data_IF_118871162148
#
_entry.id   IF_118871162148
#
_cell.length_a   1.000
_cell.length_b   1.000
_cell.length_c   1.000
_cell.angle_alpha   90.00
_cell.angle_beta   90.00
_cell.angle_gamma   90.00
#
_symmetry.space_group_name_H-M   'P 1'
#
loop_
_entity.id
_entity.type
_entity.pdbx_description
1 polymer ?
#
# COMPACT_ATOMS: atom_id res chain seq x y z
N UNK A 1 -44.62 19.89 -77.27
CA UNK A 1 -45.18 20.19 -76.25
C UNK A 1 -44.76 19.24 -74.86
N UNK A 2 -43.55 20.30 -74.59
CA UNK A 2 -43.26 19.25 -73.23
C UNK A 2 -44.01 19.07 -71.99
N UNK A 3 -44.07 18.15 -71.15
CA UNK A 3 -44.55 17.68 -70.17
C UNK A 3 -43.78 17.40 -69.12
N UNK A 4 -43.46 17.88 -67.96
CA UNK A 4 -43.12 17.73 -66.41
C UNK A 4 -43.85 16.55 -65.65
N UNK A 5 -42.96 15.58 -65.56
CA UNK A 5 -43.16 14.72 -64.47
C UNK A 5 -42.18 15.22 -63.24
N UNK A 6 -43.02 15.27 -61.80
CA UNK A 6 -42.64 15.62 -60.98
C UNK A 6 -42.09 14.36 -59.91
N UNK A 7 -40.93 14.66 -59.66
CA UNK A 7 -40.17 13.51 -58.69
C UNK A 7 -40.89 13.91 -57.27
N UNK A 8 -40.92 12.76 -56.40
CA UNK A 8 -42.05 12.96 -55.20
C UNK A 8 -40.02 13.00 -54.28
N UNK A 9 -40.19 14.54 -54.07
CA UNK A 9 -39.36 15.22 -53.02
C UNK A 9 -39.47 15.14 -51.67
N UNK A 10 -40.60 14.72 -51.25
CA UNK A 10 -41.50 14.63 -49.67
C UNK A 10 -40.89 13.53 -49.14
N UNK A 11 -40.75 12.21 -49.89
CA UNK A 11 -40.21 11.01 -49.20
C UNK A 11 -38.50 10.99 -48.29
N UNK A 12 -37.79 11.45 -49.47
CA UNK A 12 -36.63 11.44 -49.48
C UNK A 12 -36.20 12.45 -48.07
N UNK A 13 -36.66 13.73 -48.08
CA UNK A 13 -36.75 14.43 -46.63
C UNK A 13 -37.09 13.90 -45.53
N UNK A 14 -38.32 13.13 -45.78
CA UNK A 14 -38.72 12.21 -44.12
C UNK A 14 -37.63 11.62 -43.66
N UNK A 15 -36.90 10.86 -44.05
CA UNK A 15 -35.88 9.90 -44.58
C UNK A 15 -34.50 10.71 -43.43
N UNK A 16 -34.21 11.49 -43.82
CA UNK A 16 -32.82 12.15 -43.59
C UNK A 16 -33.26 12.96 -42.41
N UNK A 17 -34.51 13.55 -42.14
CA UNK A 17 -34.67 13.77 -40.57
C UNK A 17 -34.85 13.11 -39.66
N UNK A 18 -35.45 11.31 -40.04
CA UNK A 18 -35.37 10.38 -39.00
C UNK A 18 -33.56 9.78 -38.69
N UNK A 19 -32.85 9.86 -39.61
CA UNK A 19 -31.70 9.75 -39.74
C UNK A 19 -30.43 11.30 -38.71
N UNK A 20 -31.33 12.18 -38.78
CA UNK A 20 -30.52 13.28 -38.18
C UNK A 20 -31.32 13.15 -36.59
N UNK A 21 -32.22 12.87 -36.41
CA UNK A 21 -32.97 12.66 -35.26
C UNK A 21 -32.64 10.85 -34.20
N UNK A 22 -31.65 9.88 -35.04
CA UNK A 22 -31.22 9.18 -34.37
C UNK A 22 -29.77 9.53 -34.19
N UNK A 23 -29.03 10.41 -34.97
CA UNK A 23 -27.62 10.98 -34.95
C UNK A 23 -27.43 11.86 -33.96
N UNK A 24 -28.40 12.43 -33.36
CA UNK A 24 -28.70 13.43 -32.31
C UNK A 24 -28.77 13.08 -31.01
N UNK A 25 -29.27 11.77 -30.68
CA UNK A 25 -29.27 11.27 -29.59
C UNK A 25 -28.65 10.40 -28.75
N UNK A 26 -27.28 10.08 -29.22
CA UNK A 26 -26.24 9.98 -29.04
C UNK A 26 -24.84 10.71 -28.71
N UNK A 27 -25.17 11.16 -28.68
CA UNK A 27 -23.94 12.91 -27.57
C UNK A 27 -24.59 12.97 -26.16
N UNK A 28 -25.71 12.53 -25.78
CA UNK A 28 -25.49 12.42 -24.25
C UNK A 28 -24.17 12.57 -23.84
N UNK A 29 -23.22 13.85 -23.26
CA UNK A 29 -22.32 13.62 -22.52
C UNK A 29 -22.22 12.65 -21.77
N UNK A 30 -20.77 11.86 -22.23
CA UNK A 30 -20.54 11.29 -21.45
C UNK A 30 -19.11 12.17 -20.27
N UNK A 31 -20.38 12.87 -19.45
CA UNK A 31 -19.37 13.60 -18.37
C UNK A 31 -19.24 12.10 -18.24
N UNK A 32 -17.67 11.68 -18.28
CA UNK A 32 -17.12 10.68 -17.68
C UNK A 32 -17.01 10.45 -16.47
N UNK A 33 -18.03 9.70 -15.29
CA UNK A 33 -18.10 9.33 -14.71
C UNK A 33 -16.69 9.61 -13.26
N UNK A 34 -16.02 10.29 -12.79
CA UNK A 34 -14.89 10.61 -12.24
C UNK A 34 -15.04 9.81 -11.18
N UNK A 35 -13.96 8.33 -11.07
CA UNK A 35 -13.61 7.02 -10.55
C UNK A 35 -13.85 8.07 -9.05
N UNK A 36 -14.60 7.32 -8.00
CA UNK A 36 -14.45 7.77 -6.21
C UNK A 36 -12.83 7.86 -5.83
N UNK A 37 -12.34 7.25 -6.38
CA UNK A 37 -10.87 6.67 -6.22
C UNK A 37 -10.08 7.82 -7.01
N UNK A 38 -10.72 9.08 -7.12
CA UNK A 38 -9.88 10.21 -7.90
C UNK A 38 -10.25 11.44 -7.09
N UNK A 39 -11.28 11.17 -6.17
CA UNK A 39 -11.05 11.96 -4.91
C UNK A 39 -10.29 12.17 -3.60
N UNK A 40 -9.74 10.57 -3.85
CA UNK A 40 -8.80 10.72 -2.43
C UNK A 40 -7.93 11.58 -2.76
N UNK A 41 -7.23 11.87 -1.50
CA UNK A 41 -6.05 12.54 -1.74
C UNK A 41 -5.15 12.14 -0.33
N UNK A 42 -4.30 10.89 -0.62
CA UNK A 42 -3.45 10.46 0.76
C UNK A 42 -2.66 11.20 1.25
N UNK A 43 -2.36 12.39 1.20
CA UNK A 43 -1.58 13.69 2.08
C UNK A 43 -2.06 14.50 3.12
N UNK A 44 -3.76 14.20 2.99
CA UNK A 44 -4.36 14.85 4.04
C UNK A 44 -3.83 14.41 5.18
N UNK A 45 -3.74 15.32 6.46
CA UNK A 45 -3.67 14.58 7.58
C UNK A 45 -2.14 14.19 7.81
N UNK A 46 -1.14 14.46 6.94
CA UNK A 46 0.00 13.73 6.97
C UNK A 46 1.20 14.70 7.33
N UNK A 47 1.25 15.78 8.04
CA UNK A 47 1.87 17.04 8.40
C UNK A 47 1.64 16.99 10.05
N UNK A 48 2.78 16.95 10.70
CA UNK A 48 2.68 17.41 11.85
C UNK A 48 1.62 16.36 12.99
N UNK A 49 1.17 17.81 13.97
CA UNK A 49 0.13 16.34 14.71
C UNK A 49 -1.64 16.03 14.26
N UNK A 50 -1.79 16.67 13.24
CA UNK A 50 -2.92 16.57 12.10
C UNK A 50 -3.58 15.61 11.91
N UNK A 51 -3.34 14.58 12.35
CA UNK A 51 -3.78 13.28 11.85
C UNK A 51 -2.71 11.91 12.40
N UNK A 52 -1.52 12.23 12.10
CA UNK A 52 -0.76 10.78 12.06
C UNK A 52 -0.87 9.83 11.08
N UNK A 53 -1.65 10.54 9.65
CA UNK A 53 -2.03 9.61 8.78
C UNK A 53 -0.45 9.29 7.66
N UNK A 54 -0.80 8.12 6.99
CA UNK A 54 0.82 7.94 5.84
C UNK A 54 -0.01 7.76 4.16
N UNK A 55 0.78 8.61 3.12
CA UNK A 55 0.74 8.59 2.07
C UNK A 55 1.15 6.83 0.93
N UNK A 56 0.47 5.75 1.96
CA UNK A 56 1.02 4.11 1.93
C UNK A 56 -0.02 4.38 0.63
N UNK A 57 1.14 3.57 -0.50
CA UNK A 57 0.33 2.88 -1.59
C UNK A 57 -0.22 1.25 -0.79
N UNK A 58 -1.12 1.10 -0.70
CA UNK A 58 -1.68 -0.23 0.17
C UNK A 58 -3.55 -0.16 -0.44
N UNK A 59 -3.89 -1.32 -0.46
CA UNK A 59 -5.18 -1.96 -0.61
C UNK A 59 -5.57 -1.80 0.58
N UNK A 60 -7.32 -1.36 0.08
CA UNK A 60 -8.28 -1.31 1.86
C UNK A 60 -8.08 -2.18 2.40
N UNK A 61 -7.88 -2.54 3.59
CA UNK A 61 -7.60 -3.26 5.09
C UNK A 61 -5.97 -3.76 4.73
N UNK A 62 -5.38 -3.40 4.02
CA UNK A 62 -3.72 -3.75 3.46
C UNK A 62 -2.97 -4.32 4.43
N UNK A 63 -2.24 -5.54 5.15
CA UNK A 63 -1.25 -5.97 5.66
C UNK A 63 0.12 -5.01 5.12
N UNK A 64 0.28 -5.32 3.50
CA UNK A 64 1.37 -4.55 3.03
C UNK A 64 1.07 -2.96 2.92
N UNK A 65 1.96 -1.94 3.43
CA UNK A 65 2.24 -0.74 3.35
C UNK A 65 3.32 0.06 2.89
N UNK A 66 3.52 -0.26 1.72
CA UNK A 66 4.67 0.79 1.47
C UNK A 66 4.57 2.11 1.21
N UNK A 67 5.04 2.68 1.71
CA UNK A 67 5.92 3.83 1.58
C UNK A 67 6.79 4.92 2.44
N UNK A 68 7.46 5.94 2.02
CA UNK A 68 8.82 6.71 2.43
C UNK A 68 8.39 6.70 4.19
N UNK A 69 9.69 6.83 4.83
CA UNK A 69 10.37 6.99 5.96
C UNK A 69 11.00 8.26 5.79
N UNK A 70 10.26 9.04 5.90
CA UNK A 70 10.61 11.04 6.33
C UNK A 70 11.76 11.00 7.27
N UNK A 71 12.27 11.97 7.04
CA UNK A 71 13.42 12.52 7.78
C UNK A 71 13.46 13.88 8.08
N UNK A 72 13.18 14.67 9.41
CA UNK A 72 12.69 13.71 10.44
C UNK A 72 11.41 12.62 10.47
N UNK A 73 11.37 11.48 11.26
CA UNK A 73 10.35 10.71 11.25
C UNK A 73 9.07 11.05 11.42
N UNK A 74 8.25 11.20 10.86
CA UNK A 74 6.81 11.57 11.53
C UNK A 74 6.09 10.36 12.05
N UNK A 75 4.80 10.72 12.46
CA UNK A 75 4.05 9.95 13.64
C UNK A 75 3.87 8.13 12.73
N UNK A 76 3.64 8.16 11.49
CA UNK A 76 3.38 7.05 10.98
C UNK A 76 4.24 6.40 9.96
N UNK A 77 5.51 7.41 10.11
CA UNK A 77 6.91 6.98 9.38
C UNK A 77 7.01 8.20 8.32
N UNK A 78 6.05 9.15 8.14
CA UNK A 78 6.19 10.02 7.31
C UNK A 78 5.20 11.37 8.35
N UNK A 79 6.17 12.58 7.52
CA UNK A 79 5.89 13.68 7.41
C UNK A 79 5.63 14.47 6.34
N UNK A 80 4.59 15.26 5.94
CA UNK A 80 4.35 16.14 4.41
C UNK A 80 5.74 17.18 4.43
N UNK A 81 6.46 17.76 5.52
CA UNK A 81 7.30 19.02 5.55
C UNK A 81 8.32 18.40 5.27
N UNK A 82 8.41 17.10 5.40
CA UNK A 82 10.18 16.55 5.56
C UNK A 82 10.72 16.76 4.14
N UNK A 83 11.89 16.57 4.07
CA UNK A 83 12.76 17.59 2.34
C UNK A 83 13.58 15.74 2.48
N UNK A 84 13.64 14.88 3.77
CA UNK A 84 14.43 13.67 2.98
C UNK A 84 13.80 12.90 3.04
N UNK A 85 14.00 11.61 3.08
CA UNK A 85 13.77 9.79 3.12
C UNK A 85 15.07 8.82 3.72
N UNK A 86 14.33 8.47 4.73
CA UNK A 86 15.15 7.49 5.38
C UNK A 86 15.08 6.21 4.54
N UNK A 87 14.59 6.21 3.67
CA UNK A 87 13.78 4.52 2.81
C UNK A 87 13.06 4.88 2.68
N UNK A 88 12.28 3.23 1.80
CA UNK A 88 10.63 2.94 1.85
C UNK A 88 10.63 1.52 2.77
N UNK A 89 9.94 1.64 3.76
CA UNK A 89 9.37 0.46 4.83
C UNK A 89 8.47 0.08 4.28
N UNK A 90 7.98 -1.42 4.41
CA UNK A 90 6.63 -2.15 3.88
C UNK A 90 5.62 -2.30 4.90
N UNK A 91 5.82 -1.43 6.26
CA UNK A 91 4.94 -1.86 7.51
C UNK A 91 4.58 -0.31 7.71
N UNK A 92 2.97 0.00 8.47
CA UNK A 92 2.83 0.98 9.08
C UNK A 92 1.83 1.09 9.84
N UNK A 93 1.05 1.86 10.62
CA UNK A 93 -0.07 1.91 11.37
C UNK A 93 -0.28 3.22 11.23
N UNK A 94 -1.21 3.40 10.34
CA UNK A 94 -1.91 5.02 9.75
C UNK A 94 -2.82 5.75 11.11
N UNK A 95 -3.15 6.78 11.87
CA UNK A 95 -3.81 7.30 12.44
C UNK A 95 -3.75 7.40 14.03
N UNK A 96 -2.53 6.72 14.69
CA UNK A 96 -2.15 6.45 15.69
C UNK A 96 -1.37 7.60 16.70
N UNK A 97 -1.70 7.38 17.91
CA UNK A 97 -0.87 8.26 18.77
C UNK A 97 0.24 7.41 19.14
N UNK A 98 1.29 7.76 20.17
CA UNK A 98 2.34 7.23 20.29
C UNK A 98 3.25 7.51 18.74
N UNK A 99 4.32 7.01 18.24
CA UNK A 99 5.45 7.51 17.19
C UNK A 99 5.18 6.54 16.43
N UNK A 100 3.58 6.06 16.51
CA UNK A 100 2.86 5.02 15.18
C UNK A 100 4.00 3.49 15.67
N UNK A 101 4.15 2.74 14.88
CA UNK A 101 4.66 1.56 14.88
C UNK A 101 4.59 0.58 13.13
N UNK A 102 5.60 0.23 13.45
CA UNK A 102 5.75 -0.47 12.14
C UNK A 102 7.16 -0.06 11.49
N UNK A 103 8.28 0.08 10.20
CA UNK A 103 9.32 1.00 9.55
C UNK A 103 9.81 -0.54 9.71
N UNK A 104 8.98 -1.55 9.18
CA UNK A 104 10.42 -3.16 9.03
C UNK A 104 10.29 -2.47 7.51
N UNK A 105 11.61 -3.32 7.09
CA UNK A 105 12.02 -4.16 5.59
C UNK A 105 12.06 -2.35 5.28
N UNK A 106 13.19 -1.77 5.81
CA UNK A 106 12.94 -0.44 4.99
C UNK A 106 14.42 -0.49 4.41
N UNK A 107 14.07 0.15 2.80
CA UNK A 107 15.27 -0.61 1.09
C UNK A 107 15.11 1.47 1.14
N UNK A 108 16.40 1.57 1.08
CA UNK A 108 16.85 2.81 0.49
C UNK A 108 17.56 2.59 -0.61
N UNK A 109 17.09 2.57 -2.23
CA UNK A 109 18.09 3.13 -3.18
C UNK A 109 19.47 3.62 -3.09
N UNK A 110 19.99 3.44 -3.29
CA UNK A 110 21.47 4.33 -3.75
C UNK A 110 22.56 4.44 -5.51
N UNK A 111 23.37 5.16 -6.02
CA UNK A 111 24.09 4.95 -6.64
C UNK A 111 25.56 6.01 -6.26
N UNK A 112 26.08 5.21 -6.20
CA UNK A 112 27.65 5.90 -5.78
C UNK A 112 28.29 6.41 -7.40
N UNK A 113 28.58 7.67 -7.00
CA UNK A 113 29.23 8.48 -7.34
C UNK A 113 30.58 8.63 -7.34
N UNK A 114 31.78 9.09 -8.28
CA UNK A 114 32.92 9.80 -7.53
C UNK A 114 32.84 10.45 -6.60
N UNK A 115 31.85 11.85 -6.04
CA UNK A 115 31.58 12.53 -5.17
C UNK A 115 31.30 11.83 -3.61
N UNK A 116 30.77 10.56 -3.95
CA UNK A 116 30.14 9.73 -3.12
C UNK A 116 30.42 8.38 -2.56
N UNK A 117 31.48 8.22 -1.50
CA UNK A 117 32.24 6.92 -1.46
C UNK A 117 31.50 6.14 -0.27
N UNK A 118 30.19 6.26 0.16
CA UNK A 118 29.08 5.59 1.29
C UNK A 118 27.76 5.52 0.91
N UNK A 119 27.36 4.36 0.95
CA UNK A 119 25.67 4.41 0.65
C UNK A 119 25.44 5.77 1.77
N UNK A 120 24.44 6.38 1.51
CA UNK A 120 24.26 7.74 2.62
C UNK A 120 23.09 6.75 2.96
N UNK A 121 22.94 7.66 4.58
CA UNK A 121 21.89 6.96 5.58
C UNK A 121 20.67 7.97 5.24
N UNK A 122 20.18 9.21 4.43
CA UNK A 122 18.80 9.79 3.85
C UNK A 122 19.38 10.14 2.73
N UNK A 123 18.55 10.79 1.90
CA UNK A 123 18.17 10.94 0.59
C UNK A 123 17.18 12.44 0.44
N UNK A 124 17.98 13.03 0.21
CA UNK A 124 16.37 14.63 -0.52
C UNK A 124 15.52 13.98 -1.64
N UNK A 125 14.52 14.51 -0.86
CA UNK A 125 12.88 14.25 -1.90
C UNK A 125 12.96 15.22 -2.79
N UNK A 126 12.89 15.01 -3.95
CA UNK A 126 12.25 15.92 -5.34
C UNK A 126 10.53 16.23 -4.74
N UNK A 127 10.61 17.14 -3.84
CA UNK A 127 8.98 17.10 -3.41
C UNK A 127 8.16 17.75 -4.64
N UNK A 128 8.74 18.05 -5.73
CA UNK A 128 7.65 18.52 -6.84
C UNK A 128 7.35 17.40 -8.02
N UNK A 129 7.94 16.18 -7.50
CA UNK A 129 7.63 15.01 -8.12
C UNK A 129 6.87 14.26 -7.19
N UNK A 130 6.87 14.56 -6.33
CA UNK A 130 6.20 13.47 -4.87
C UNK A 130 4.44 13.42 -5.32
N UNK A 131 3.88 12.72 -5.57
CA UNK A 131 2.41 12.39 -5.69
C UNK A 131 1.98 10.52 -4.93
N UNK A 132 0.82 10.97 -4.66
CA UNK A 132 0.39 9.75 -3.94
C UNK A 132 -1.45 10.05 -4.28
N UNK A 133 -1.29 8.73 -4.84
CA UNK A 133 -3.31 8.37 -5.27
C UNK A 133 -3.57 6.72 -4.27
N UNK A 134 -4.93 6.11 -4.51
CA UNK A 134 -5.41 5.08 -4.15
C UNK A 134 -4.12 4.28 -4.15
N UNK A 135 -3.64 2.98 -3.35
CA UNK A 135 -2.82 2.40 -4.22
C UNK A 135 -1.28 2.55 -4.63
N UNK A 136 -0.87 3.77 -4.86
CA UNK A 136 0.29 4.70 -5.25
C UNK A 136 1.02 5.74 -4.51
N UNK A 137 2.02 5.42 -4.88
CA UNK A 137 3.37 6.64 -4.51
C UNK A 137 4.32 6.51 -5.28
N UNK A 138 4.50 7.70 -5.68
CA UNK A 138 5.75 7.91 -6.45
C UNK A 138 6.67 9.58 -5.63
N UNK A 139 7.80 9.28 -6.32
CA UNK A 139 8.69 10.43 -5.67
C UNK A 139 10.11 10.07 -6.30
N UNK A 140 10.47 11.39 -7.16
CA UNK A 140 11.89 11.02 -7.52
C UNK A 140 13.25 11.71 -6.88
N UNK A 141 14.45 11.44 -6.39
CA UNK A 141 15.42 11.36 -5.29
C UNK A 141 16.45 11.97 -6.01
N UNK A 142 17.57 12.93 -5.05
CA UNK A 142 18.56 13.39 -5.65
C UNK A 142 19.63 13.01 -6.16
N UNK A 143 19.47 11.57 -5.67
CA UNK A 143 20.47 10.85 -6.72
C UNK A 143 19.78 10.20 -7.85
N UNK A 144 18.86 11.11 -8.76
CA UNK A 144 18.17 10.71 -9.94
C UNK A 144 17.20 9.89 -9.87
N UNK A 145 17.44 8.68 -9.05
CA UNK A 145 16.57 7.09 -8.70
C UNK A 145 15.16 7.90 -8.78
N UNK A 146 13.95 7.18 -9.64
CA UNK A 146 12.60 7.68 -9.39
C UNK A 146 12.36 6.04 -8.53
N UNK A 147 11.12 6.54 -7.72
CA UNK A 147 10.43 5.57 -6.61
C UNK A 147 8.98 5.89 -6.99
N UNK A 148 8.49 4.16 -7.21
CA UNK A 148 7.00 3.89 -7.32
C UNK A 148 6.68 2.77 -6.91
N UNK A 149 5.34 2.62 -5.80
CA UNK A 149 5.13 1.59 -5.21
C UNK A 149 3.76 1.64 -5.57
N UNK A 150 3.50 0.09 -4.88
CA UNK A 150 2.16 -0.24 -4.87
C UNK A 150 2.06 -1.69 -3.86
N UNK A 151 0.96 -1.98 -3.70
CA UNK A 151 0.54 -3.42 -3.18
C UNK A 151 -0.23 -3.84 -3.43
N UNK A 152 -0.41 -5.62 -2.98
CA UNK A 152 -1.64 -5.98 -2.87
C UNK A 152 -1.60 -6.46 -1.25
N UNK A 153 -2.92 -7.49 -0.88
CA UNK A 153 -2.88 -7.14 0.43
C UNK A 153 -1.25 -7.75 1.16
N UNK A 154 -0.85 -8.71 0.89
CA UNK A 154 0.25 -9.08 1.63
C UNK A 154 1.92 -8.47 0.92
N UNK A 155 1.72 -8.36 -0.71
CA UNK A 155 2.66 -8.24 -0.92
C UNK A 155 3.30 -6.91 -1.34
N UNK A 156 4.11 -6.38 -1.11
CA UNK A 156 4.64 -4.99 -1.66
C UNK A 156 5.15 -4.30 -2.29
N UNK A 157 5.16 -3.60 -3.64
CA UNK A 157 6.32 -3.60 -4.72
C UNK A 157 6.46 -2.72 -4.75
N UNK A 158 8.12 -2.23 -5.03
CA UNK A 158 8.91 -1.49 -5.56
C UNK A 158 9.75 -1.40 -6.68
N UNK A 159 9.40 0.00 -7.42
CA UNK A 159 10.11 -0.19 -8.79
C UNK A 159 10.63 1.24 -8.79
N UNK A 160 11.69 1.02 -9.16
CA UNK A 160 12.90 1.64 -8.86
C UNK A 160 13.40 2.24 -10.11
N UNK A 161 13.29 3.63 -10.81
CA UNK A 161 13.59 3.59 -12.04
C UNK A 161 15.55 4.30 -11.77
N UNK A 162 16.38 3.74 -12.21
CA UNK A 162 17.75 4.16 -11.89
C UNK A 162 18.39 5.30 -13.29
N UNK A 163 18.92 6.05 -13.06
CA UNK A 163 20.11 6.26 -14.11
C UNK A 163 21.45 5.66 -14.13
N UNK A 164 21.88 6.09 -15.05
CA UNK A 164 23.02 5.24 -15.55
C UNK A 164 24.19 5.21 -14.83
N UNK A 165 24.89 4.36 -14.01
CA UNK A 165 25.91 3.63 -13.48
C UNK A 165 26.62 2.26 -13.11
N UNK A 166 27.53 1.89 -12.69
CA UNK A 166 28.13 0.92 -12.33
C UNK A 166 28.39 0.50 -11.15
N UNK A 167 27.87 1.40 -10.19
CA UNK A 167 27.54 1.28 -8.72
C UNK A 167 26.52 1.67 -8.15
N UNK A 168 25.02 0.98 -8.55
CA UNK A 168 24.02 1.38 -8.22
C UNK A 168 23.75 0.11 -7.15
N UNK A 169 22.43 0.25 -6.60
CA UNK A 169 21.89 -0.79 -5.65
C UNK A 169 21.03 -0.39 -4.40
N UNK A 170 20.25 -1.61 -3.98
CA UNK A 170 19.35 -1.10 -2.75
C UNK A 170 20.03 -1.63 -1.70
N UNK A 171 19.60 -0.53 -0.37
CA UNK A 171 20.40 -0.57 0.50
C UNK A 171 19.34 -1.48 1.42
N UNK A 172 19.06 -2.62 2.20
CA UNK A 172 17.78 -2.79 2.83
C UNK A 172 18.32 -3.17 4.20
N UNK A 173 17.34 -2.62 5.79
CA UNK A 173 17.48 -2.15 7.02
C UNK A 173 16.67 -3.43 7.43
N UNK A 174 16.54 -5.00 8.17
CA UNK A 174 15.95 -5.89 8.60
C UNK A 174 15.76 -5.37 9.91
N UNK A 175 16.57 -4.51 10.86
CA UNK A 175 16.31 -3.47 12.02
C UNK A 175 15.86 -2.85 11.75
N UNK A 176 15.07 -2.37 11.12
CA UNK A 176 14.58 -0.69 10.73
C UNK A 176 13.29 -0.92 11.46
N UNK A 177 12.88 0.13 12.47
CA UNK A 177 11.34 0.08 12.91
C UNK A 177 11.07 1.67 14.11
N UNK A 178 10.26 2.22 13.83
CA UNK A 178 9.40 3.40 14.64
C UNK A 178 9.29 3.36 15.84
N UNK A 179 9.21 2.05 16.73
CA UNK A 179 9.21 2.44 17.88
C UNK A 179 10.56 1.54 18.52
N UNK A 180 10.82 0.46 18.09
CA UNK A 180 12.08 -0.72 18.54
C UNK A 180 12.14 -2.02 17.97
N UNK A 181 13.29 -1.96 17.66
CA UNK A 181 13.50 -3.50 17.12
C UNK A 181 14.36 -4.36 18.48
N UNK A 182 13.35 -5.86 18.14
CA UNK A 182 13.70 -6.66 19.10
C UNK A 182 14.49 -7.84 18.26
N UNK A 183 14.64 -8.21 17.45
CA UNK A 183 15.69 -9.06 16.55
C UNK A 183 14.86 -9.42 15.12
N UNK A 184 15.90 -9.86 14.42
CA UNK A 184 15.33 -10.42 13.46
C UNK A 184 16.59 -11.71 12.92
N UNK A 185 15.59 -12.27 12.14
CA UNK A 185 16.52 -13.25 11.73
C UNK A 185 16.33 -13.90 10.13
N UNK A 186 17.24 -13.76 9.48
CA UNK A 186 17.45 -13.76 7.57
C UNK A 186 17.66 -14.94 7.26
N UNK A 187 17.72 -15.52 5.78
CA UNK A 187 18.73 -16.38 5.07
C UNK A 187 18.35 -16.07 3.68
N UNK A 188 19.58 -16.06 2.70
CA UNK A 188 19.21 -15.77 1.53
C UNK A 188 19.91 -16.92 0.66
N UNK A 189 18.77 -16.97 -0.30
CA UNK A 189 19.00 -18.94 -0.89
C UNK A 189 19.39 -18.22 -2.40
N UNK A 190 19.70 -19.75 -3.33
CA UNK A 190 20.57 -19.77 -4.06
C UNK A 190 19.64 -18.99 -5.41
N UNK A 191 18.22 -18.79 -5.06
CA UNK A 191 17.57 -17.95 -6.42
C UNK A 191 18.12 -16.20 -5.78
N UNK A 192 18.65 -16.41 -4.87
CA UNK A 192 18.27 -14.29 -4.11
C UNK A 192 17.31 -13.97 -3.66
N UNK A 193 16.62 -15.12 -2.81
CA UNK A 193 15.06 -14.71 -2.08
C UNK A 193 15.98 -14.42 -1.03
N UNK A 194 15.61 -13.38 -0.04
CA UNK A 194 16.04 -13.02 1.12
C UNK A 194 14.73 -13.92 2.13
N UNK A 195 14.56 -14.08 2.78
CA UNK A 195 13.38 -14.59 3.86
C UNK A 195 13.80 -14.84 5.20
N UNK A 196 12.66 -15.09 6.36
CA UNK A 196 12.99 -14.93 7.63
C UNK A 196 11.96 -14.30 8.55
N UNK A 197 12.22 -13.89 9.89
CA UNK A 197 11.17 -13.17 10.63
C UNK A 197 11.93 -11.76 11.30
N UNK A 198 11.23 -11.07 12.05
CA UNK A 198 11.42 -9.68 12.33
C UNK A 198 10.55 -9.73 13.36
N UNK A 199 11.21 -9.39 15.02
CA UNK A 199 10.12 -8.92 16.03
C UNK A 199 10.55 -7.27 15.92
N UNK A 200 9.66 -6.44 16.65
CA UNK A 200 9.44 -5.79 16.61
C UNK A 200 8.44 -4.88 18.16
N UNK A 201 8.88 -3.82 18.62
CA UNK A 201 8.06 -2.89 19.97
C UNK A 201 6.41 -2.58 19.28
N UNK A 202 5.31 -3.03 19.88
CA UNK A 202 4.36 -2.50 19.31
C UNK A 202 4.31 -0.97 20.25
N UNK A 203 2.72 -0.81 19.69
CA UNK A 203 2.35 1.08 20.45
C UNK A 203 2.65 0.95 21.50
N UNK A 204 3.29 2.60 21.54
CA UNK A 204 3.54 3.22 22.74
C UNK A 204 4.38 1.80 23.55
N UNK A 205 5.50 1.50 23.14
CA UNK A 205 6.46 0.31 23.42
C UNK A 205 5.59 -0.32 24.64
N UNK A 206 4.08 -1.17 24.20
CA UNK A 206 3.53 -1.84 24.82
C UNK A 206 3.24 -3.14 23.92
N UNK A 207 3.70 -4.17 24.39
CA UNK A 207 4.26 -5.40 23.39
C UNK A 207 5.05 -5.91 22.20
N UNK A 208 5.29 -6.74 21.92
CA UNK A 208 6.16 -6.96 20.92
C UNK A 208 5.42 -7.62 19.61
N UNK A 209 5.56 -7.40 18.31
CA UNK A 209 5.08 -8.58 17.10
C UNK A 209 6.04 -9.16 16.19
N UNK A 210 5.45 -10.17 15.64
CA UNK A 210 6.49 -11.04 14.80
C UNK A 210 6.02 -11.12 13.76
N UNK A 211 6.71 -10.93 12.35
CA UNK A 211 6.21 -10.99 11.28
C UNK A 211 7.14 -11.83 10.28
N UNK A 212 6.36 -12.55 9.67
CA UNK A 212 7.18 -13.03 8.49
C UNK A 212 7.85 -12.58 7.53
N UNK A 213 8.89 -12.71 6.15
CA UNK A 213 8.81 -11.84 5.11
C UNK A 213 9.20 -12.85 4.15
N UNK A 214 9.54 -12.63 3.10
CA UNK A 214 10.23 -12.81 2.22
C UNK A 214 10.73 -11.86 0.92
N UNK A 215 11.91 -11.52 0.40
CA UNK A 215 12.30 -10.18 -0.48
C UNK A 215 13.07 -10.88 -1.74
N UNK A 216 12.74 -10.19 -2.89
CA UNK A 216 13.22 -10.65 -3.88
C UNK A 216 12.96 -9.23 -5.16
N UNK A 217 14.27 -9.59 -6.29
CA UNK A 217 14.83 -8.04 -6.61
C UNK A 217 14.45 -9.08 -8.22
N UNK A 218 13.95 -8.43 -9.42
CA UNK A 218 14.15 -8.89 -10.97
C UNK A 218 15.78 -8.46 -11.22
N UNK A 219 16.02 -7.93 -10.51
CA UNK A 219 17.33 -8.00 -10.82
C UNK A 219 18.65 -8.89 -10.87
N UNK A 220 18.49 -9.51 -12.27
CA UNK A 220 19.45 -11.28 -11.91
C UNK A 220 21.08 -11.29 -11.98
N UNK A 221 21.29 -10.03 -12.26
CA UNK A 221 23.18 -9.47 -12.41
C UNK A 221 23.61 -8.91 -11.04
N UNK A 222 22.69 -9.28 -9.93
CA UNK A 222 22.68 -8.68 -8.81
C UNK A 222 23.73 -9.27 -7.56
N UNK A 223 24.30 -8.72 -6.91
CA UNK A 223 25.30 -9.33 -6.36
C UNK A 223 24.57 -9.00 -4.84
N UNK A 224 24.33 -10.30 -3.87
CA UNK A 224 24.21 -9.88 -2.76
C UNK A 224 24.70 -10.15 -1.48
N UNK A 225 24.97 -9.02 -0.93
CA UNK A 225 25.63 -9.27 0.50
C UNK A 225 25.00 -9.15 1.60
N UNK A 226 24.97 -9.86 2.69
CA UNK A 226 24.50 -9.72 3.73
C UNK A 226 25.15 -9.69 5.25
N UNK A 227 24.78 -8.44 5.98
CA UNK A 227 25.94 -8.14 7.17
C UNK A 227 25.17 -8.21 8.29
N UNK A 228 24.64 -8.88 9.23
CA UNK A 228 24.01 -8.92 10.40
C UNK A 228 22.16 -8.74 9.61
N UNK A 229 22.08 -7.34 9.93
CA UNK A 229 20.59 -6.63 9.52
C UNK A 229 20.78 -5.88 8.52
N UNK A 230 21.58 -5.79 8.00
CA UNK A 230 21.74 -4.91 6.45
C UNK A 230 22.21 -5.88 5.56
N UNK A 231 21.24 -5.81 4.42
CA UNK A 231 21.61 -6.11 3.41
C UNK A 231 21.89 -5.58 2.25
N UNK A 232 22.72 -5.77 1.44
CA UNK A 232 22.96 -4.84 0.13
C UNK A 232 23.16 -5.46 -1.67
N UNK A 233 22.19 -5.18 -1.87
CA UNK A 233 21.92 -5.64 -3.17
C UNK A 233 22.67 -4.61 -4.68
N UNK A 234 23.93 -4.89 -5.29
CA UNK A 234 24.83 -4.41 -5.88
C UNK A 234 24.43 -4.69 -7.08
N UNK A 235 24.61 -3.63 -7.94
CA UNK A 235 24.30 -4.39 -9.82
C UNK A 235 24.47 -3.24 -10.42
N UNK A 236 25.07 -2.81 -11.82
CA UNK A 236 25.48 -1.69 -12.71
C UNK A 236 23.94 -1.74 -13.06
N UNK A 237 23.48 -0.34 -13.80
CA UNK A 237 22.62 0.27 -13.66
C UNK A 237 22.52 0.88 -15.35
N UNK A 238 21.32 0.53 -16.36
CA UNK A 238 21.68 1.23 -17.89
C UNK A 238 20.89 2.56 -17.58
N UNK A 239 20.84 3.65 -18.12
CA UNK A 239 20.22 4.42 -18.18
C UNK A 239 18.46 4.40 -18.37
N UNK A 240 17.65 4.66 -16.88
CA UNK A 240 16.15 4.49 -17.23
C UNK A 240 16.02 2.65 -17.04
N UNK A 241 16.74 2.28 -16.52
CA UNK A 241 16.08 0.57 -16.37
C UNK A 241 15.92 0.47 -15.13
N UNK A 242 14.43 -0.20 -15.19
CA UNK A 242 13.44 -0.38 -14.08
C UNK A 242 13.86 -1.85 -13.22
N UNK A 243 14.17 -1.54 -11.85
CA UNK A 243 14.19 -2.70 -10.79
C UNK A 243 12.91 -2.76 -10.04
N UNK A 244 12.25 -3.77 -10.06
CA UNK A 244 11.56 -4.13 -9.34
C UNK A 244 11.76 -4.86 -8.14
N UNK A 245 11.36 -4.80 -6.95
CA UNK A 245 11.34 -5.52 -5.81
C UNK A 245 9.98 -5.68 -5.38
N UNK A 246 10.04 -6.44 -4.85
CA UNK A 246 8.55 -7.65 -4.06
C UNK A 246 8.82 -7.80 -2.94
N UNK A 247 8.26 -7.32 -1.81
CA UNK A 247 8.38 -7.78 -0.57
C UNK A 247 7.19 -8.33 0.13
N UNK A 248 7.34 -9.69 0.49
CA UNK A 248 6.00 -10.81 0.83
C UNK A 248 5.90 -10.69 2.26
N UNK A 249 4.82 -10.45 3.04
CA UNK A 249 4.42 -10.87 4.56
C UNK A 249 3.89 -11.96 4.88
N UNK A 250 3.75 -12.72 5.86
CA UNK A 250 3.19 -13.40 6.39
C UNK A 250 3.15 -13.07 8.05
N UNK A 251 2.47 -13.76 8.33
CA UNK A 251 2.22 -13.95 10.19
C UNK A 251 2.12 -15.39 10.89
N UNK A 252 2.64 -16.34 10.03
CA UNK A 252 2.78 -17.41 9.81
C UNK A 252 4.06 -17.83 10.23
N UNK A 253 4.70 -18.01 8.57
CA UNK A 253 6.10 -18.31 8.68
C UNK A 253 6.88 -18.04 7.10
N UNK A 254 8.09 -18.03 6.94
CA UNK A 254 9.13 -17.80 5.94
C UNK A 254 8.66 -17.89 4.86
N UNK A 255 8.36 -19.53 4.60
CA UNK A 255 7.92 -20.03 3.86
C UNK A 255 6.11 -19.60 3.45
N UNK A 256 5.30 -19.29 3.90
CA UNK A 256 4.22 -18.75 3.18
C UNK A 256 4.25 -17.57 2.69
N UNK A 257 5.52 -16.82 3.46
CA UNK A 257 5.80 -15.35 2.34
C UNK A 257 6.56 -15.79 1.33
N UNK A 258 7.81 -16.87 1.18
CA UNK A 258 8.27 -16.90 0.21
C UNK A 258 7.46 -17.56 -1.04
N UNK A 259 6.16 -18.34 -0.53
CA UNK A 259 5.25 -19.24 -1.76
C UNK A 259 4.34 -17.73 -2.06
N UNK A 260 3.92 -16.84 -1.44
CA UNK A 260 3.52 -15.60 -1.86
C UNK A 260 4.49 -14.97 -2.96
N UNK A 261 5.20 -14.43 -2.66
CA UNK A 261 6.75 -13.62 -3.82
C UNK A 261 6.61 -14.51 -4.74
N UNK A 262 6.81 -16.08 -4.98
CA UNK A 262 7.07 -16.42 -5.81
C UNK A 262 5.72 -16.60 -6.99
N UNK A 263 4.25 -16.45 -6.36
CA UNK A 263 3.15 -16.65 -7.37
C UNK A 263 2.96 -14.99 -7.75
N UNK A 264 3.86 -14.26 -7.08
CA UNK A 264 3.60 -12.69 -7.74
C UNK A 264 4.75 -12.65 -8.71
N UNK A 265 5.47 -13.26 -8.63
CA UNK A 265 7.32 -12.91 -9.23
C UNK A 265 7.22 -12.61 -10.75
N UNK A 266 6.21 -13.09 -11.66
CA UNK A 266 6.14 -12.41 -12.95
C UNK A 266 5.22 -11.50 -13.31
N UNK A 267 4.44 -11.02 -12.04
CA UNK A 267 3.31 -10.09 -12.40
C UNK A 267 3.62 -8.20 -12.39
N UNK A 268 3.79 -7.58 -13.39
CA UNK A 268 3.93 -6.69 -13.65
C UNK A 268 3.18 -5.54 -12.65
N UNK A 269 4.34 -4.41 -12.69
CA UNK A 269 3.91 -3.49 -11.47
C UNK A 269 2.34 -2.84 -11.72
N UNK A 270 2.18 -2.66 -13.11
CA UNK A 270 0.99 -1.65 -13.68
C UNK A 270 -0.21 -2.68 -13.43
N UNK A 271 -0.34 -3.56 -13.24
CA UNK A 271 -1.14 -4.98 -13.16
C UNK A 271 -1.35 -4.91 -11.53
N UNK A 272 -0.69 -4.79 -11.10
CA UNK A 272 -1.15 -4.68 -9.28
C UNK A 272 -1.25 -3.35 -9.11
N UNK A 273 -1.02 -2.48 -9.22
CA UNK A 273 -1.32 -0.40 -9.43
C UNK A 273 -2.67 -0.49 -9.95
N UNK A 274 -3.11 -1.39 -10.99
CA UNK A 274 -4.61 -1.07 -11.85
C UNK A 274 -5.77 -2.13 -10.81
N UNK A 275 -5.19 -3.28 -10.49
CA UNK A 275 -6.01 -3.95 -9.43
C UNK A 275 -6.09 -3.58 -7.87
N UNK A 276 -5.02 -2.76 -7.21
CA UNK A 276 -4.90 -1.87 -5.99
C UNK A 276 -5.92 -1.01 -6.67
N UNK A 277 -6.24 -0.17 -7.69
CA UNK A 277 -7.50 1.05 -7.86
C UNK A 277 -8.39 0.47 -7.27
N UNK A 278 -8.74 -0.54 -8.13
CA UNK A 278 -10.08 -1.14 -8.64
C UNK A 278 -10.59 -1.76 -6.93
N UNK A 279 -9.91 -2.33 -6.72
CA UNK A 279 -10.37 -2.49 -4.70
C UNK A 279 -10.54 -1.70 -4.07
N UNK A 280 -10.05 -0.55 -4.63
CA UNK A 280 -10.09 1.04 -3.75
C UNK A 280 -11.54 1.63 -4.57
N UNK A 281 -11.90 1.42 -5.25
CA UNK A 281 -12.93 1.92 -6.12
C UNK A 281 -14.55 0.60 -5.74
N UNK A 282 -14.07 -0.53 -5.26
CA UNK A 282 -15.55 -1.51 -4.59
C UNK A 282 -15.20 -0.53 -3.29
N UNK A 283 -14.25 -0.43 -2.51
CA UNK A 283 -15.13 -0.11 -1.75
C UNK A 283 -15.45 1.37 -1.64
N UNK A 284 -15.06 2.45 -2.19
CA UNK A 284 -15.20 3.78 -1.97
C UNK A 284 -16.91 3.86 -2.67
N UNK A 285 -17.23 3.34 -3.67
CA UNK A 285 -18.34 2.97 -4.46
C UNK A 285 -19.68 2.59 -3.51
N UNK A 286 -19.39 2.33 -2.04
CA UNK A 286 -20.38 2.44 -1.56
C UNK A 286 -21.57 3.70 -1.08
N UNK A 287 -21.05 5.01 -1.18
CA UNK A 287 -21.78 5.88 -0.72
C UNK A 287 -21.01 6.71 -2.00
N UNK A 288 -22.56 7.32 -2.72
CA UNK A 288 -22.36 8.63 -3.81
C UNK A 288 -22.78 9.94 -3.21
N UNK A 289 -21.51 10.37 -2.98
CA UNK A 289 -21.76 12.00 -2.33
C UNK A 289 -22.24 12.97 -3.71
N UNK A 290 -23.74 13.40 -3.96
CA UNK A 290 -24.10 14.54 -4.61
C UNK A 290 -23.95 16.10 -4.08
N UNK A 291 -22.66 16.48 -4.58
CA UNK A 291 -22.74 18.08 -4.13
C UNK A 291 -21.53 18.97 -5.27
N UNK A 292 -21.89 19.91 -5.15
CA UNK A 292 -21.22 20.79 -5.91
C UNK A 292 -19.87 21.30 -5.73
N UNK A 293 -19.56 21.02 -4.36
CA UNK A 293 -18.23 21.25 -3.45
C UNK A 293 -17.36 20.23 -3.88
N UNK A 294 -16.18 20.50 -4.12
CA UNK A 294 -15.31 19.50 -5.16
C UNK A 294 -14.23 19.43 -3.60
N UNK A 295 -14.32 20.19 -2.84
CA UNK A 295 -13.47 19.94 -1.55
C UNK A 295 -14.40 19.43 -0.36
N UNK A 296 -15.46 19.35 -0.54
CA UNK A 296 -16.79 18.48 0.60
C UNK A 296 -16.44 17.04 0.26
N UNK A 297 -16.38 16.56 -1.30
CA UNK A 297 -16.05 15.40 -2.03
C UNK A 297 -14.55 14.62 -1.90
N UNK A 298 -13.90 15.92 -2.06
CA UNK A 298 -12.44 15.24 -1.24
C UNK A 298 -12.59 14.94 0.01
N UNK A 299 -13.06 15.40 0.93
CA UNK A 299 -12.72 15.24 2.28
C UNK A 299 -13.91 14.01 2.06
N UNK A 300 -15.00 13.63 2.30
CA UNK A 300 -15.81 12.86 1.99
C UNK A 300 -14.97 11.40 1.70
N UNK A 301 -14.57 11.40 1.00
CA UNK A 301 -13.42 10.00 0.01
C UNK A 301 -12.41 9.81 0.49
N UNK A 302 -11.49 10.43 1.07
CA UNK A 302 -10.37 10.77 1.58
C UNK A 302 -10.47 10.27 3.09
N UNK A 303 -11.67 10.50 4.08
CA UNK A 303 -12.08 10.08 5.25
C UNK A 303 -12.43 8.94 4.93
N UNK A 304 -13.29 8.23 4.25
CA UNK A 304 -13.55 6.66 3.85
C UNK A 304 -12.32 6.39 3.63
N UNK A 305 -11.14 6.33 2.61
CA UNK A 305 -10.15 5.98 2.97
C UNK A 305 -9.07 5.43 3.77
N UNK A 306 -9.34 6.59 4.79
CA UNK A 306 -8.43 6.60 5.99
C UNK A 306 -9.41 5.61 6.51
N UNK A 307 -10.45 5.97 6.63
CA UNK A 307 -11.37 4.55 7.77
C UNK A 307 -11.41 3.77 7.30
N UNK A 308 -10.88 3.44 6.19
CA UNK A 308 -10.67 1.44 5.63
C UNK A 308 -9.11 0.98 5.52
N UNK A 309 -8.24 2.07 5.63
CA UNK A 309 -6.86 1.43 6.29
C UNK A 309 -6.56 0.59 7.61
N UNK A 310 -7.73 0.36 8.68
CA UNK A 310 -7.83 -0.14 9.53
C UNK A 310 -8.97 -1.15 10.05
N UNK A 311 -9.31 -1.97 10.91
CA UNK A 311 -8.12 -3.50 10.90
C UNK A 311 -7.43 -3.85 9.96
N UNK A 312 -6.14 -4.77 9.86
CA UNK A 312 -5.55 -5.53 8.52
C UNK A 312 -6.12 -7.10 8.68
N UNK A 313 -5.93 -7.68 7.31
CA UNK A 313 -6.21 -8.70 6.85
C UNK A 313 -5.10 -9.58 7.11
N UNK A 314 -5.04 -10.07 7.53
CA UNK A 314 -3.90 -10.57 8.09
C UNK A 314 -3.57 -12.33 8.01
N UNK A 315 -4.52 -12.74 7.92
CA UNK A 315 -4.48 -14.65 7.07
C UNK A 315 -3.28 -14.69 5.73
N UNK A 316 -3.05 -15.66 6.01
CA UNK A 316 -2.58 -16.13 4.62
C UNK A 316 -3.67 -17.10 4.18
N UNK A 317 -3.13 -17.30 2.77
CA UNK A 317 -4.11 -17.77 1.56
C UNK A 317 -4.94 -19.12 1.88
N UNK A 318 -4.73 -19.72 2.60
CA UNK A 318 -5.21 -21.01 3.21
C UNK A 318 -6.11 -19.97 4.87
N UNK A 319 -6.05 -19.56 4.93
CA UNK A 319 -7.11 -18.90 6.12
C UNK A 319 -6.08 -19.30 7.28
N UNK A 320 -4.82 -19.78 7.52
CA UNK A 320 -3.97 -19.28 8.78
C UNK A 320 -3.24 -18.24 9.47
N UNK A 321 -3.43 -18.11 10.56
CA UNK A 321 -2.78 -16.85 11.67
C UNK A 321 -2.63 -17.27 12.38
N UNK A 322 -1.90 -16.41 13.02
CA UNK A 322 -1.18 -16.38 14.96
C UNK A 322 -2.47 -15.86 15.16
N UNK A 323 -2.44 -16.61 16.51
CA UNK A 323 -3.02 -15.19 17.54
C UNK A 323 -2.24 -14.42 18.40
N UNK A 324 -2.83 -13.81 19.24
CA UNK A 324 -2.54 -13.11 19.95
C UNK A 324 -1.56 -13.94 20.80
N UNK A 325 -1.88 -15.21 21.52
CA UNK A 325 -1.17 -16.19 22.32
C UNK A 325 -0.26 -17.14 21.62
N UNK A 326 0.52 -16.42 20.44
CA UNK A 326 2.01 -17.37 19.48
C UNK A 326 1.32 -18.35 18.79
N UNK A 327 0.03 -18.76 19.36
CA UNK A 327 -0.73 -20.50 18.57
C UNK A 327 -0.99 -20.14 17.48
N UNK A 328 -0.85 -21.35 16.45
CA UNK A 328 -1.53 -20.97 15.35
C UNK A 328 -2.87 -21.39 14.95
N UNK A 329 -3.95 -20.97 14.13
CA UNK A 329 -5.08 -20.87 14.04
C UNK A 329 -5.49 -20.89 12.75
N UNK A 330 -7.02 -21.22 12.37
CA UNK A 330 -7.42 -20.90 11.05
C UNK A 330 -9.23 -20.40 10.59
N UNK A 331 -9.00 -19.53 10.13
CA UNK A 331 -10.19 -18.67 10.00
C UNK A 331 -11.20 -19.60 9.32
N UNK A 332 -12.53 -19.91 10.03
CA UNK A 332 -13.63 -19.96 8.84
C UNK A 332 -14.12 -18.79 7.99
N UNK A 333 -14.04 -17.92 8.30
CA UNK A 333 -14.31 -16.73 7.44
C UNK A 333 -13.38 -16.16 6.19
N UNK A 334 -14.26 -15.65 5.53
CA UNK A 334 -13.31 -15.28 4.21
C UNK A 334 -12.36 -14.44 4.34
N UNK A 335 -12.20 -13.41 5.59
CA UNK A 335 -11.35 -12.76 6.35
C UNK A 335 -11.22 -12.90 7.53
N UNK A 336 -9.77 -13.04 8.33
CA UNK A 336 -8.99 -12.48 9.42
C UNK A 336 -8.93 -11.14 9.79
N UNK A 337 -9.09 -10.42 10.89
CA UNK A 337 -8.34 -9.17 11.29
C UNK A 337 -7.56 -9.05 12.16
N UNK A 338 -6.95 -8.60 11.79
CA UNK A 338 -5.63 -7.28 13.35
C UNK A 338 -5.52 -5.91 13.33
N UNK A 339 -4.97 -5.67 14.59
CA UNK A 339 -4.49 -4.40 14.34
C UNK A 339 -5.54 -3.46 15.10
N UNK A 340 -6.01 -3.96 16.21
CA UNK A 340 -7.31 -2.69 17.05
C UNK A 340 -6.84 -1.59 17.78
N UNK A 341 -7.63 -1.17 17.51
CA UNK A 341 -7.94 0.59 18.32
C UNK A 341 -9.26 0.50 19.01
N UNK A 342 -9.62 -0.79 19.61
CA UNK A 342 -11.23 -0.64 20.23
C UNK A 342 -11.65 0.39 20.72
N UNK A 343 -10.95 1.23 21.56
CA UNK A 343 -10.83 2.62 22.41
C UNK A 343 -11.66 3.47 21.66
N UNK A 344 -11.23 3.80 20.86
CA UNK A 344 -11.44 4.81 19.39
C UNK A 344 -12.65 4.14 18.53
N UNK A 345 -12.64 2.79 17.87
CA UNK A 345 -13.15 2.62 17.19
C UNK A 345 -14.17 2.33 17.05
N UNK A 346 -14.43 1.80 18.53
CA UNK A 346 -15.79 1.20 18.87
C UNK A 346 -17.43 2.66 18.52
N UNK A 347 -16.74 3.74 18.74
CA UNK A 347 -17.76 4.96 18.69
C UNK A 347 -18.66 5.63 17.18
N UNK A 348 -17.51 5.33 16.43
CA UNK A 348 -17.80 5.54 15.02
C UNK A 348 -17.51 4.60 13.87
N UNK A 349 -16.38 4.10 13.82
CA UNK A 349 -15.98 3.40 13.16
C UNK A 349 -16.56 2.10 12.68
N UNK A 350 -16.88 1.45 13.87
CA UNK A 350 -17.31 0.01 14.17
C UNK A 350 -18.61 -0.03 13.48
N UNK A 351 -19.38 0.94 13.83
CA UNK A 351 -20.65 1.50 13.60
C UNK A 351 -21.12 1.75 11.64
N UNK A 352 -19.80 2.26 11.64
CA UNK A 352 -19.98 2.62 9.94
C UNK A 352 -19.78 1.48 9.34
N UNK A 353 -19.17 0.65 9.86
CA UNK A 353 -18.65 -0.76 8.70
C UNK A 353 -20.22 -1.53 8.89
N UNK A 354 -20.71 -1.35 10.42
CA UNK A 354 -21.63 -2.51 9.88
C UNK A 354 -22.67 -2.05 9.34
N UNK A 355 -23.08 -0.48 8.71
CA UNK A 355 -23.86 -0.02 7.95
C UNK A 355 -23.42 -0.08 6.55
N UNK A 356 -22.26 -0.18 6.21
CA UNK A 356 -21.35 0.17 4.74
C UNK A 356 -20.82 -0.84 4.09
N UNK A 357 -20.06 -1.69 4.92
CA UNK A 357 -19.45 -2.80 4.66
C UNK A 357 -19.70 -4.54 5.71
N UNK A 358 -21.00 -4.87 6.07
CA UNK A 358 -21.55 -5.89 6.72
C UNK A 358 -20.56 -6.67 6.53
N UNK A 359 -20.65 -7.52 5.34
CA UNK A 359 -19.91 -8.98 5.21
C UNK A 359 -18.36 -8.56 6.39
N UNK A 360 -17.35 -7.55 5.69
CA UNK A 360 -16.10 -7.22 6.61
C UNK A 360 -16.58 -7.19 8.01
N UNK A 361 -17.83 -6.39 8.25
CA UNK A 361 -17.92 -6.06 9.38
C UNK A 361 -17.94 -7.59 10.29
N UNK A 362 -18.63 -8.74 9.87
CA UNK A 362 -19.30 -10.44 10.60
C UNK A 362 -17.46 -10.97 10.29
N UNK A 363 -16.85 -10.44 9.39
CA UNK A 363 -15.77 -10.99 9.52
C UNK A 363 -15.04 -10.51 10.55
N UNK A 364 -14.71 -9.11 10.81
CA UNK A 364 -14.33 -8.39 12.01
C UNK A 364 -14.95 -8.69 13.73
N UNK A 365 -16.33 -8.89 13.42
CA UNK A 365 -16.88 -9.46 14.86
C UNK A 365 -16.30 -10.90 15.22
N UNK A 366 -16.16 -11.80 14.05
CA UNK A 366 -15.94 -13.51 14.26
C UNK A 366 -13.89 -13.40 14.76
N UNK A 367 -13.32 -12.21 14.30
CA UNK A 367 -12.38 -12.31 14.05
C UNK A 367 -11.72 -11.48 15.87
N UNK A 368 -13.05 -10.75 16.33
CA UNK A 368 -12.93 -9.89 17.44
C UNK A 368 -13.74 -11.42 18.70
N UNK A 369 -14.17 -12.14 18.45
CA UNK A 369 -15.13 -13.22 19.72
C UNK A 369 -13.57 -14.15 19.03
N UNK A 370 -12.68 -14.46 18.53
CA UNK A 370 -11.70 -15.46 18.32
C UNK A 370 -10.37 -14.77 19.16
N UNK A 371 -10.53 -13.70 19.38
CA UNK A 371 -9.35 -12.94 19.74
C UNK A 371 -9.86 -13.06 21.33
N UNK A 372 -11.33 -12.92 21.99
CA UNK A 372 -11.41 -13.31 23.45
C UNK A 372 -11.41 -14.31 23.95
N UNK A 373 -11.74 -15.65 22.69
CA UNK A 373 -11.20 -16.94 23.22
C UNK A 373 -9.69 -17.53 23.64
N UNK A 374 -9.22 -16.60 22.69
CA UNK A 374 -7.52 -16.94 22.84
C UNK A 374 -7.14 -15.92 24.18
N UNK A 375 -7.96 -15.70 25.41
CA UNK A 375 -7.47 -14.60 26.25
C UNK A 375 -6.61 -13.46 26.48
N UNK A 376 -6.47 -12.90 25.59
CA UNK A 376 -6.34 -11.11 24.90
C UNK A 376 -6.54 -10.32 26.18
N UNK A 377 -5.64 -9.83 26.33
CA UNK A 377 -5.66 -8.89 27.77
C UNK A 377 -6.07 -7.01 27.03
N UNK A 378 -5.88 -6.28 28.10
CA UNK A 378 -5.85 -4.92 27.62
C UNK A 378 -5.04 -4.32 26.96
N UNK A 379 -4.04 -4.56 26.55
CA UNK A 379 -2.66 -4.30 25.92
C UNK A 379 -1.91 -5.14 25.33
N UNK A 380 -1.76 -4.94 24.17
CA UNK A 380 -0.52 -5.82 23.38
C UNK A 380 0.59 -6.90 23.76
N UNK A 381 0.38 -8.33 23.81
CA UNK A 381 0.99 -9.21 24.13
C UNK A 381 2.77 -9.15 23.64
N UNK A 382 3.57 -10.06 24.47
CA UNK A 382 4.70 -10.26 23.36
C UNK A 382 4.68 -10.91 22.38
N UNK A 383 3.47 -11.46 21.93
CA UNK A 383 3.43 -12.59 20.95
C UNK A 383 2.51 -12.08 19.64
N UNK A 384 2.35 -10.96 19.40
CA UNK A 384 1.46 -10.31 18.49
C UNK A 384 1.56 -11.00 17.55
N UNK A 385 0.29 -11.29 16.23
CA UNK A 385 1.19 -11.94 15.10
C UNK A 385 1.13 -10.34 14.46
N UNK A 386 0.77 -9.38 14.48
CA UNK A 386 1.36 -8.13 13.92
C UNK A 386 1.00 -6.44 14.51
N UNK A 387 1.37 -6.01 13.87
CA UNK A 387 1.13 -4.26 14.39
C UNK A 387 -0.33 -4.35 15.24
N UNK A 388 -0.40 -3.86 16.48
CA UNK A 388 -1.70 -3.29 17.50
C UNK A 388 -1.53 -2.26 18.21
N UNK A 389 -2.66 -1.54 18.72
CA UNK A 389 -2.49 -0.77 20.33
C UNK A 389 -3.10 -1.60 20.76
#
# INVERSE_FOLDING_TARGET
>A
MVKLIKTNSTKLFLIIISFLFIACSQQINKKGNSKKSDFVDPFMCTSSEHGHTDPAAAVPFGMAKPAPDSDPLGYSGYDFSAKKVLGFSNTRFSGVGCRGVGGNIRILPFVISDDTSAIPKSLKLDKNTEKASVGYYSVSLENKVKVSLTATNQVAFHKYTFPESENAGLFIDLASSFVGHNYQEHLVDEAGIVSGKISSRNICNKGDYTLYFALSTDKKDSKIISNNSKIKIEFSAQKNEEVLVRCALSVVSAENAKTKLKKQANVPFDVVHKNAINKWEEILQVVDVETKDSVVKRMFYTHLYHATQTPFIIQDQDGQYRGSDGKLYKTKQKNHFHGWSVWDTFRTKLPLFSLFYREHYIDMMTSLSELYKQGKVDWSTPTEPYKTK
#
